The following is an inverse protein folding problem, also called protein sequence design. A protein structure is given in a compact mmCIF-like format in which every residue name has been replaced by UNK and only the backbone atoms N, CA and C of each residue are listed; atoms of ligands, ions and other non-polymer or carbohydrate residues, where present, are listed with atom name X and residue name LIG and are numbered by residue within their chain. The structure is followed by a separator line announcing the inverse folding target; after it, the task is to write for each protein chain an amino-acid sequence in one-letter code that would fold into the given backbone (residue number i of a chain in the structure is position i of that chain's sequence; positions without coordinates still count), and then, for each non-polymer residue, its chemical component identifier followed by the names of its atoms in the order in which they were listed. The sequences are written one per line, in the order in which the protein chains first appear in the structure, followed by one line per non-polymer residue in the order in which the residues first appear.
data_IF_779876667760
#
_entry.id   IF_779876667760
#
_cell.length_a   1.000
_cell.length_b   1.000
_cell.length_c   1.000
_cell.angle_alpha   90.00
_cell.angle_beta   90.00
_cell.angle_gamma   90.00
#
_symmetry.space_group_name_H-M   'P 1'
#
loop_
_entity.id
_entity.type
_entity.pdbx_description
1 polymer ?
#
# COMPACT_ATOMS: atom_id res chain seq x y z
N UNK A 1 -30.11 -30.98 16.35
CA UNK A 1 -29.85 -30.80 18.16
C UNK A 1 -29.80 -29.38 18.65
N UNK A 2 -30.87 -29.04 19.70
CA UNK A 2 -30.27 -27.67 20.38
C UNK A 2 -29.27 -28.48 21.22
N UNK A 3 -28.21 -27.54 20.92
CA UNK A 3 -26.83 -27.96 22.13
C UNK A 3 -27.61 -26.93 23.27
N UNK A 4 -27.03 -27.92 24.03
CA UNK A 4 -27.38 -26.85 25.61
C UNK A 4 -25.95 -25.92 25.97
N UNK A 5 -26.31 -24.63 25.59
CA UNK A 5 -25.32 -23.69 25.87
C UNK A 5 -25.13 -22.79 26.80
N UNK A 6 -24.17 -22.85 27.67
CA UNK A 6 -24.13 -22.10 29.04
C UNK A 6 -24.88 -20.92 29.06
N UNK A 7 -25.06 -19.82 29.67
CA UNK A 7 -25.55 -18.30 29.90
C UNK A 7 -24.71 -17.72 29.10
N UNK A 8 -22.67 -17.70 29.86
CA UNK A 8 -21.78 -17.00 29.69
C UNK A 8 -21.40 -17.35 27.90
N UNK A 9 -21.71 -17.99 27.58
CA UNK A 9 -22.27 -18.16 26.03
C UNK A 9 -22.88 -17.09 24.85
N UNK A 10 -24.44 -17.21 25.46
CA UNK A 10 -25.01 -15.93 25.04
C UNK A 10 -24.40 -13.87 25.45
N UNK A 11 -24.16 -14.73 26.42
CA UNK A 11 -23.36 -12.92 26.12
C UNK A 11 -22.33 -12.84 25.73
N UNK A 12 -21.00 -13.43 25.34
CA UNK A 12 -19.92 -13.87 24.39
C UNK A 12 -20.85 -13.45 22.59
N UNK A 13 -21.47 -14.24 22.51
CA UNK A 13 -22.78 -13.94 21.54
C UNK A 13 -23.06 -12.49 21.49
N UNK A 14 -23.68 -11.98 22.12
CA UNK A 14 -23.84 -10.58 22.21
C UNK A 14 -22.50 -9.66 21.88
N UNK A 15 -21.50 -9.53 22.77
CA UNK A 15 -20.67 -8.82 22.54
C UNK A 15 -19.71 -9.16 21.05
N UNK A 16 -20.03 -10.49 20.66
CA UNK A 16 -19.46 -10.90 19.03
C UNK A 16 -20.79 -9.75 17.98
N UNK A 17 -21.76 -10.04 18.18
CA UNK A 17 -22.70 -8.53 17.68
C UNK A 17 -22.48 -7.30 17.82
N UNK A 18 -22.32 -7.12 18.93
CA UNK A 18 -21.61 -5.47 19.50
C UNK A 18 -20.38 -5.00 19.17
N UNK A 19 -19.92 -5.91 18.92
CA UNK A 19 -18.24 -5.72 18.05
C UNK A 19 -18.25 -4.97 17.32
N UNK A 20 -17.11 -3.78 16.91
CA UNK A 20 -17.11 -2.84 15.89
C UNK A 20 -15.41 -3.22 15.24
N UNK A 21 -14.91 -3.91 15.94
CA UNK A 21 -13.72 -3.93 15.48
C UNK A 21 -13.51 -5.10 15.00
N UNK A 22 -12.22 -6.01 13.81
CA UNK A 22 -12.08 -6.70 13.68
C UNK A 22 -11.42 -7.61 15.17
N UNK A 23 -10.78 -7.42 15.97
CA UNK A 23 -9.80 -7.51 17.03
C UNK A 23 -10.33 -7.94 18.33
N UNK A 24 -12.10 -6.96 18.16
CA UNK A 24 -13.08 -7.38 19.46
C UNK A 24 -13.78 -8.76 18.59
N UNK A 25 -14.10 -8.84 17.79
CA UNK A 25 -14.21 -10.05 16.68
C UNK A 25 -13.92 -11.05 17.46
N UNK A 26 -12.75 -10.90 16.83
CA UNK A 26 -11.66 -12.41 17.05
C UNK A 26 -11.81 -12.95 18.54
N UNK A 27 -11.73 -11.78 19.67
CA UNK A 27 -11.70 -11.93 21.00
C UNK A 27 -13.19 -12.52 21.39
N UNK A 28 -13.98 -12.03 21.17
CA UNK A 28 -16.04 -12.68 21.12
C UNK A 28 -15.56 -14.19 21.01
N UNK A 29 -15.08 -14.23 20.00
CA UNK A 29 -15.30 -15.80 18.98
C UNK A 29 -14.42 -16.59 19.69
N UNK A 30 -12.74 -16.23 20.42
CA UNK A 30 -12.27 -17.12 21.08
C UNK A 30 -12.92 -17.35 22.71
N UNK A 31 -13.83 -16.23 23.29
CA UNK A 31 -14.01 -16.71 24.45
C UNK A 31 -15.25 -17.49 23.93
N UNK A 32 -16.25 -17.52 22.83
CA UNK A 32 -17.20 -18.16 22.65
C UNK A 32 -17.07 -20.15 22.46
N UNK A 33 -15.53 -19.92 21.53
CA UNK A 33 -14.70 -21.22 21.98
C UNK A 33 -14.76 -22.19 23.00
N UNK A 34 -13.96 -21.15 23.86
CA UNK A 34 -13.69 -21.72 25.17
C UNK A 34 -14.77 -21.90 26.23
N UNK A 35 -15.92 -21.03 26.04
CA UNK A 35 -16.97 -21.69 26.82
C UNK A 35 -17.56 -22.59 26.50
N UNK A 36 -17.72 -22.76 25.53
CA UNK A 36 -18.64 -24.12 24.79
C UNK A 36 -18.24 -25.63 25.13
N UNK A 37 -18.66 -26.27 25.70
CA UNK A 37 -18.73 -27.48 26.40
C UNK A 37 -18.21 -28.94 24.48
N UNK A 38 -17.41 -29.26 25.22
CA UNK A 38 -16.83 -30.41 23.90
C UNK A 38 -17.69 -31.33 23.87
N UNK A 39 -18.87 -32.06 22.89
CA UNK A 39 -19.23 -32.65 22.94
C UNK A 39 -19.88 -32.91 21.75
N UNK A 40 -20.16 -33.98 21.27
CA UNK A 40 -21.09 -34.65 19.85
C UNK A 40 -22.21 -33.40 19.32
N UNK A 41 -22.84 -32.55 20.53
CA UNK A 41 -23.95 -31.88 19.77
C UNK A 41 -23.42 -30.40 19.86
N UNK A 42 -21.80 -30.09 20.37
CA UNK A 42 -21.55 -28.59 19.89
C UNK A 42 -20.51 -28.99 18.98
N UNK A 43 -20.09 -30.15 18.27
CA UNK A 43 -18.90 -30.40 17.48
C UNK A 43 -19.03 -29.72 15.99
N UNK A 44 -20.20 -29.16 15.44
CA UNK A 44 -20.47 -28.91 14.20
C UNK A 44 -20.44 -27.27 14.45
N UNK A 45 -20.81 -26.51 15.44
CA UNK A 45 -20.32 -25.12 15.78
C UNK A 45 -18.97 -24.68 16.42
N UNK A 46 -18.65 -26.14 16.81
CA UNK A 46 -16.99 -25.45 16.76
C UNK A 46 -16.19 -25.83 15.51
N UNK A 47 -16.03 -26.28 14.54
CA UNK A 47 -16.06 -26.18 13.70
C UNK A 47 -16.33 -24.90 12.28
N UNK A 48 -17.58 -24.41 13.19
CA UNK A 48 -18.22 -23.27 12.80
C UNK A 48 -17.73 -21.77 13.46
N UNK A 49 -17.20 -22.01 14.60
CA UNK A 49 -16.55 -20.71 15.05
C UNK A 49 -14.83 -21.06 14.76
N UNK A 50 -14.40 -21.63 14.74
CA UNK A 50 -12.92 -22.29 14.06
C UNK A 50 -12.86 -21.64 12.75
N UNK A 51 -13.63 -22.12 11.84
CA UNK A 51 -13.89 -21.52 10.65
C UNK A 51 -13.35 -19.77 10.48
N UNK A 52 -14.66 -19.46 11.47
CA UNK A 52 -14.64 -18.17 11.39
C UNK A 52 -13.87 -16.94 11.94
N UNK A 53 -13.05 -18.17 13.07
CA UNK A 53 -11.89 -17.46 13.46
C UNK A 53 -10.94 -17.24 12.34
N UNK A 54 -10.63 -18.05 11.76
CA UNK A 54 -9.81 -18.24 10.65
C UNK A 54 -9.36 -17.71 9.35
N UNK A 55 -10.73 -17.04 9.01
CA UNK A 55 -11.03 -15.91 8.44
C UNK A 55 -11.24 -14.83 8.58
N UNK A 56 -11.30 -14.48 9.90
CA UNK A 56 -11.37 -13.21 10.65
C UNK A 56 -9.74 -12.49 10.89
N UNK A 57 -9.29 -13.76 11.25
CA UNK A 57 -7.93 -13.54 11.57
C UNK A 57 -6.88 -13.57 10.30
N UNK A 58 -7.47 -13.92 9.23
CA UNK A 58 -6.72 -13.91 8.07
C UNK A 58 -7.11 -12.13 7.44
N UNK A 59 -8.40 -11.77 7.51
CA UNK A 59 -8.90 -11.05 7.19
C UNK A 59 -8.30 -9.31 7.91
N UNK A 60 -7.87 -9.71 9.42
CA UNK A 60 -7.11 -8.63 10.22
C UNK A 60 -5.93 -8.63 10.03
N UNK A 61 -5.30 -9.30 9.62
CA UNK A 61 -3.67 -10.16 9.29
C UNK A 61 -2.96 -9.50 7.65
N UNK A 62 -4.72 -9.25 7.03
CA UNK A 62 -5.05 -8.69 6.11
C UNK A 62 -4.29 -7.44 6.48
N UNK A 63 -3.23 -6.58 6.33
CA UNK A 63 -3.10 -5.59 6.56
C UNK A 63 -4.16 -4.52 5.47
N UNK A 64 -4.60 -3.77 5.52
CA UNK A 64 -5.35 -2.89 4.59
C UNK A 64 -4.13 -2.86 3.41
N UNK A 65 -4.45 -3.97 1.96
CA UNK A 65 -3.92 -3.32 0.63
C UNK A 65 -3.93 -2.37 1.11
N UNK A 66 -2.46 -1.49 1.25
CA UNK A 66 -2.17 -0.29 1.55
C UNK A 66 -2.29 -0.51 -0.36
N UNK A 67 -3.47 0.48 -0.63
CA UNK A 67 -3.09 0.82 -2.37
C UNK A 67 -1.66 2.25 -2.54
N UNK A 68 -1.00 1.07 -1.99
CA UNK A 68 0.19 2.27 -2.14
C UNK A 68 0.91 2.33 -3.17
N UNK A 69 0.11 2.26 -4.36
CA UNK A 69 0.02 2.99 -5.55
C UNK A 69 -0.69 4.22 -5.55
N UNK A 70 -0.34 5.15 -4.75
CA UNK A 70 -0.82 6.44 -5.18
C UNK A 70 -0.08 6.24 -6.83
N UNK A 71 -0.96 7.38 -7.77
CA UNK A 71 -0.79 7.14 -9.31
C UNK A 71 0.70 7.57 -9.20
N UNK A 72 0.66 8.50 -8.58
CA UNK A 72 2.37 8.89 -8.60
C UNK A 72 4.03 8.02 -8.32
N UNK A 73 3.45 6.64 -7.82
CA UNK A 73 4.41 5.72 -8.03
C UNK A 73 4.71 4.82 -9.31
N UNK A 74 3.93 4.82 -10.23
CA UNK A 74 3.88 4.28 -11.49
C UNK A 74 3.58 4.79 -12.57
N UNK A 75 4.70 5.63 -12.99
CA UNK A 75 4.56 6.13 -14.28
C UNK A 75 4.57 4.90 -15.66
N UNK A 76 3.90 4.72 -16.19
CA UNK A 76 4.29 3.85 -17.23
C UNK A 76 4.65 4.00 -18.58
N UNK A 77 5.92 3.44 -18.42
CA UNK A 77 7.02 3.10 -19.75
C UNK A 77 6.59 3.54 -20.93
N UNK A 78 7.26 4.62 -21.72
CA UNK A 78 6.96 4.88 -23.05
C UNK A 78 8.37 5.05 -23.68
N UNK A 79 7.92 4.62 -25.09
CA UNK A 79 9.33 5.11 -25.75
C UNK A 79 10.35 3.65 -25.80
N UNK A 80 11.76 3.93 -26.10
CA UNK A 80 12.89 3.18 -26.01
C UNK A 80 12.96 2.53 -24.66
N UNK A 81 12.37 3.30 -23.47
CA UNK A 81 14.06 3.16 -22.30
C UNK A 81 13.19 4.51 -21.29
N UNK A 82 12.88 4.34 -20.08
CA UNK A 82 12.67 5.18 -19.19
C UNK A 82 14.35 5.28 -18.38
N UNK A 83 14.28 6.47 -18.14
CA UNK A 83 15.52 7.17 -17.07
C UNK A 83 15.24 8.49 -16.19
N UNK A 84 15.51 7.81 -14.70
CA UNK A 84 15.07 8.58 -13.75
C UNK A 84 16.29 9.84 -13.54
N UNK A 85 15.61 11.00 -13.42
CA UNK A 85 16.76 11.99 -12.89
C UNK A 85 16.77 11.87 -11.56
N UNK A 86 17.88 11.64 -10.46
CA UNK A 86 17.75 11.74 -9.30
C UNK A 86 18.90 12.21 -8.38
N UNK A 87 18.86 13.04 -7.71
CA UNK A 87 19.79 13.61 -6.77
C UNK A 87 19.22 14.63 -5.64
N UNK A 88 20.06 15.75 -5.45
CA UNK A 88 19.84 16.33 -4.32
C UNK A 88 18.88 17.72 -4.92
N UNK A 89 18.32 18.45 -3.68
CA UNK A 89 18.02 20.01 -4.38
C UNK A 89 18.78 20.70 -4.93
N UNK A 90 18.47 21.36 -5.90
CA UNK A 90 19.30 22.16 -6.85
C UNK A 90 20.17 21.80 -7.65
N UNK A 91 20.47 20.72 -7.96
CA UNK A 91 21.25 20.06 -8.69
C UNK A 91 21.16 20.35 -10.79
N UNK A 92 19.93 21.11 -10.81
CA UNK A 92 19.98 20.82 -12.14
C UNK A 92 18.50 20.13 -12.85
N UNK A 93 18.23 19.58 -12.07
CA UNK A 93 17.37 17.86 -13.05
C UNK A 93 16.23 18.06 -13.79
N UNK A 94 15.51 19.77 -12.84
CA UNK A 94 14.25 20.13 -13.84
C UNK A 94 15.11 20.45 -14.92
N UNK A 95 15.73 22.09 -14.88
CA UNK A 95 16.33 22.54 -16.04
C UNK A 95 16.80 21.07 -17.04
N UNK A 96 17.68 20.56 -16.74
CA UNK A 96 18.19 19.59 -17.80
C UNK A 96 16.82 18.43 -18.21
N UNK A 97 15.53 18.02 -17.58
CA UNK A 97 13.84 17.92 -18.22
C UNK A 97 13.67 19.06 -19.62
N UNK A 98 13.80 20.27 -19.13
CA UNK A 98 13.47 20.97 -19.83
C UNK A 98 14.33 21.08 -21.10
N UNK A 99 15.50 21.15 -20.89
CA UNK A 99 16.18 21.64 -21.75
C UNK A 99 16.37 20.27 -23.28
N UNK A 100 15.97 19.06 -22.40
CA UNK A 100 16.01 17.52 -23.36
C UNK A 100 15.11 17.30 -23.83
N UNK A 101 13.46 18.12 -23.38
CA UNK A 101 12.50 17.12 -23.83
C UNK A 101 11.56 18.73 -23.96
N UNK A 102 10.28 18.57 -24.21
CA UNK A 102 9.20 19.21 -24.38
C UNK A 102 8.47 19.92 -23.36
N UNK A 103 9.09 19.08 -22.15
CA UNK A 103 7.93 19.10 -20.52
C UNK A 103 8.31 20.52 -20.30
N UNK A 104 7.43 21.53 -19.79
CA UNK A 104 7.21 22.51 -18.88
C UNK A 104 7.36 22.28 -17.28
N UNK A 105 8.33 21.76 -17.00
CA UNK A 105 8.53 21.45 -15.28
C UNK A 105 8.62 22.87 -14.36
N UNK A 106 7.91 23.07 -13.23
CA UNK A 106 7.63 23.77 -12.32
C UNK A 106 9.14 24.05 -11.75
N UNK A 107 10.17 25.01 -12.19
CA UNK A 107 11.42 25.35 -11.78
C UNK A 107 11.26 26.41 -10.60
N UNK A 108 11.53 26.34 -9.40
CA UNK A 108 11.67 27.93 -8.90
C UNK A 108 12.64 27.73 -8.05
N UNK A 109 13.24 28.69 -7.50
CA UNK A 109 14.81 28.95 -6.92
C UNK A 109 14.60 28.51 -5.83
N UNK A 110 13.84 27.93 -4.74
CA UNK A 110 14.00 27.44 -3.58
C UNK A 110 14.01 25.83 -3.39
N UNK A 111 14.43 25.06 -2.37
CA UNK A 111 14.43 23.55 -2.48
C UNK A 111 13.05 23.38 -2.36
N UNK A 112 12.51 21.71 -2.88
CA UNK A 112 11.52 20.95 -2.70
C UNK A 112 10.06 21.79 -3.94
N UNK A 113 10.67 22.26 -5.14
CA UNK A 113 9.68 22.53 -6.30
C UNK A 113 9.07 21.67 -6.29
N UNK A 114 9.56 20.20 -6.58
CA UNK A 114 9.02 18.99 -7.61
C UNK A 114 8.62 18.33 -6.44
N UNK A 115 7.23 18.43 -6.43
CA UNK A 115 6.39 17.67 -5.55
C UNK A 115 5.65 16.15 -5.91
N UNK A 116 6.24 16.18 -7.66
CA UNK A 116 5.32 14.85 -7.92
C UNK A 116 6.37 14.69 -9.43
N UNK A 117 6.92 13.62 -9.75
CA UNK A 117 7.86 13.32 -10.77
C UNK A 117 7.12 13.68 -12.10
N UNK A 118 7.91 14.63 -12.84
CA UNK A 118 7.54 14.76 -13.79
C UNK A 118 8.06 14.19 -15.28
N UNK A 119 7.21 13.49 -15.78
CA UNK A 119 7.82 12.74 -17.22
C UNK A 119 8.27 13.93 -18.12
N UNK A 120 8.76 13.41 -18.76
CA UNK A 120 9.12 14.43 -20.90
C UNK A 120 10.03 13.00 -21.68
N UNK A 121 9.64 13.42 -22.81
CA UNK A 121 9.95 12.45 -23.85
C UNK A 121 11.07 13.44 -24.46
N UNK A 122 11.94 13.12 -24.29
CA UNK A 122 13.61 13.12 -25.01
C UNK A 122 13.65 12.46 -26.86
N UNK A 123 13.41 13.18 -27.98
CA UNK A 123 14.06 12.58 -28.72
C UNK A 123 15.60 12.20 -29.32
N UNK A 124 15.47 11.14 -29.34
CA UNK A 124 17.37 10.47 -29.17
C UNK A 124 17.35 9.94 -31.27
N UNK A 125 18.19 10.82 -31.74
CA UNK A 125 18.04 9.95 -33.38
C UNK A 125 16.49 9.84 -34.32
N UNK A 126 16.28 8.50 -34.37
CA UNK A 126 15.11 8.06 -34.52
C UNK A 126 14.11 7.22 -33.53
N UNK A 127 14.32 7.78 -32.34
CA UNK A 127 13.85 7.32 -31.01
C UNK A 127 13.06 8.44 -29.79
N UNK A 128 12.20 7.26 -29.02
CA UNK A 128 11.89 8.51 -28.15
C UNK A 128 12.26 7.90 -26.75
N UNK A 129 13.08 8.92 -25.97
CA UNK A 129 13.25 7.71 -24.49
C UNK A 129 12.76 8.71 -23.69
N UNK A 130 11.91 7.99 -22.21
CA UNK A 130 11.04 8.89 -21.16
C UNK A 130 11.87 8.88 -20.18
N UNK A 131 12.22 10.65 -19.73
CA UNK A 131 12.96 11.23 -19.11
C UNK A 131 12.00 11.56 -17.77
N UNK A 132 12.42 11.41 -16.72
CA UNK A 132 11.69 11.52 -14.90
C UNK A 132 12.49 12.08 -14.57
N UNK A 133 11.73 13.62 -13.95
CA UNK A 133 12.25 14.44 -13.35
C UNK A 133 11.93 14.08 -11.59
N UNK A 134 12.61 13.38 -10.77
CA UNK A 134 12.19 12.93 -9.63
C UNK A 134 12.13 14.08 -8.47
N UNK A 135 11.78 14.02 -6.87
CA UNK A 135 12.06 14.87 -6.06
C UNK A 135 13.06 14.83 -5.60
N UNK A 136 13.60 15.90 -4.75
CA UNK A 136 14.76 15.88 -4.06
C UNK A 136 14.87 14.70 -3.45
N UNK A 137 16.45 13.88 -3.40
CA UNK A 137 16.68 13.03 -2.47
C UNK A 137 17.20 13.89 -1.55
N UNK A 138 16.73 13.53 -0.21
CA UNK A 138 17.39 14.07 1.39
C UNK A 138 17.09 12.90 2.19
N UNK A 139 17.96 12.30 2.64
CA UNK A 139 17.80 12.06 3.88
C UNK A 139 16.36 11.37 4.48
N UNK A 140 16.32 12.54 5.15
CA UNK A 140 14.87 13.00 6.26
C UNK A 140 13.81 13.04 5.40
N UNK A 141 13.98 13.57 4.16
CA UNK A 141 12.82 13.64 3.45
C UNK A 141 12.21 13.49 2.15
N UNK A 142 12.79 12.29 2.02
CA UNK A 142 12.37 11.69 0.78
C UNK A 142 11.33 10.56 0.87
N UNK A 143 10.07 10.91 0.23
CA UNK A 143 8.90 9.83 0.50
C UNK A 143 9.58 8.45 0.06
N UNK A 144 9.13 7.33 0.43
CA UNK A 144 9.10 5.50 0.30
C UNK A 144 8.95 5.24 -1.38
N UNK A 145 8.35 6.13 -2.08
CA UNK A 145 7.81 5.99 -3.79
C UNK A 145 8.80 6.60 -4.63
N UNK A 146 9.76 7.64 -4.02
CA UNK A 146 10.85 7.87 -5.08
C UNK A 146 11.65 6.67 -5.24
N UNK A 147 11.69 5.93 -4.55
CA UNK A 147 12.52 4.90 -4.28
C UNK A 147 12.20 3.69 -5.55
N UNK A 148 10.74 3.54 -5.15
CA UNK A 148 9.99 2.49 -6.18
C UNK A 148 9.88 3.32 -7.70
N UNK A 149 9.97 4.09 -7.92
CA UNK A 149 10.41 4.32 -9.34
C UNK A 149 12.05 4.59 -9.86
N UNK A 150 12.75 4.94 -8.77
CA UNK A 150 14.41 5.04 -8.96
C UNK A 150 14.81 3.07 -9.25
N UNK A 151 13.96 2.45 -9.02
CA UNK A 151 13.88 0.80 -9.27
C UNK A 151 13.37 0.39 -10.28
N UNK A 152 12.57 1.17 -10.36
CA UNK A 152 11.36 0.50 -11.69
C UNK A 152 12.00 1.41 -13.46
N UNK A 153 13.10 2.27 -13.29
CA UNK A 153 13.36 3.12 -14.40
C UNK A 153 14.63 1.70 -15.18
N UNK A 154 14.81 2.11 -16.29
CA UNK A 154 15.89 1.38 -16.87
C UNK A 154 17.25 1.90 -16.87
N UNK A 155 17.16 3.26 -16.57
CA UNK A 155 18.61 3.53 -15.97
C UNK A 155 18.55 4.85 -14.80
N UNK A 156 19.09 5.15 -14.50
CA UNK A 156 19.06 6.69 -13.29
C UNK A 156 20.57 7.80 -13.29
N UNK A 157 20.49 8.98 -13.63
CA UNK A 157 21.15 10.04 -13.65
C UNK A 157 21.00 10.90 -12.37
#
# INVERSE_FOLDING_TARGET
MPANLPPQYFEAEEEFRQAKTPQEKIEAIKKMIAIMPKHKGTEKLHAYLRRKLAQLSKEAQRKPKVSRSSPIDRIKKEGAGQAALAGPPNTGKSRLLSALTRARPFVAPYPFSTFLPTPGMMPYEDIQVQLIDLPPLHPDTTEPWVYHLIRSSDLVL
#
